data_IF_728433412004
#
_entry.id   IF_728433412004
#
_cell.length_a   1.000
_cell.length_b   1.000
_cell.length_c   1.000
_cell.angle_alpha   90.00
_cell.angle_beta   90.00
_cell.angle_gamma   90.00
#
_symmetry.space_group_name_H-M   'P 1'
#
loop_
_entity.id
_entity.type
_entity.pdbx_description
1 polymer ?
#
# COMPACT_ATOMS: atom_id res chain seq x y z
N UNK A 1 -15.23 -5.42 -10.82
CA UNK A 1 -15.21 -5.24 -9.32
C UNK A 1 -15.11 -3.58 -9.28
N UNK A 2 -13.41 -3.78 -9.84
CA UNK A 2 -12.73 -2.75 -8.90
C UNK A 2 -13.68 -1.29 -10.19
N UNK A 3 -13.77 -1.37 -11.09
CA UNK A 3 -14.30 -0.23 -11.86
C UNK A 3 -16.01 0.26 -11.28
N UNK A 4 -16.56 -0.54 -10.59
CA UNK A 4 -17.80 -0.55 -9.89
C UNK A 4 -17.64 0.59 -8.50
N UNK A 5 -16.55 0.59 -7.89
CA UNK A 5 -16.52 1.75 -6.79
C UNK A 5 -16.39 3.42 -7.56
N UNK A 6 -16.97 3.95 -6.79
CA UNK A 6 -16.93 5.61 -6.77
C UNK A 6 -15.25 5.90 -7.38
N UNK A 7 -15.11 7.28 -7.95
CA UNK A 7 -13.66 7.64 -8.46
C UNK A 7 -14.16 8.87 -8.00
N UNK A 8 -13.06 9.90 -7.67
CA UNK A 8 -12.81 10.87 -7.11
C UNK A 8 -11.85 11.44 -7.50
N UNK A 9 -11.90 12.90 -8.10
CA UNK A 9 -10.76 14.04 -8.19
C UNK A 9 -10.82 15.09 -7.05
N UNK A 10 -10.19 14.58 -6.30
CA UNK A 10 -9.67 15.45 -4.87
C UNK A 10 -8.25 15.48 -4.53
N UNK A 11 -7.63 16.70 -3.44
CA UNK A 11 -6.86 16.54 -3.58
C UNK A 11 -5.50 16.28 -4.03
N UNK A 12 -4.45 15.26 -3.81
CA UNK A 12 -3.13 15.77 -5.03
C UNK A 12 -3.31 14.79 -6.42
N UNK A 13 -5.12 14.50 -6.45
CA UNK A 13 -5.20 13.36 -8.10
C UNK A 13 -5.86 14.87 -8.77
N UNK A 14 -6.74 15.50 -8.16
CA UNK A 14 -7.10 16.84 -9.40
C UNK A 14 -5.65 17.81 -9.50
N UNK A 15 -4.68 17.84 -8.99
CA UNK A 15 -3.68 18.96 -9.37
C UNK A 15 -2.93 18.12 -10.60
N UNK A 16 -2.65 16.49 -10.28
CA UNK A 16 -2.38 16.15 -11.13
C UNK A 16 -3.07 15.56 -12.56
N UNK A 17 -4.05 15.77 -12.20
CA UNK A 17 -5.27 15.64 -13.81
C UNK A 17 -5.29 17.08 -14.00
N UNK A 18 -5.07 18.04 -13.28
CA UNK A 18 -5.08 19.18 -14.02
C UNK A 18 -3.73 19.88 -14.63
N UNK A 19 -2.78 19.31 -14.49
CA UNK A 19 -1.41 19.09 -14.93
C UNK A 19 -0.93 18.38 -15.74
N UNK A 20 -1.66 17.64 -16.03
CA UNK A 20 -2.05 16.40 -17.79
C UNK A 20 -3.01 17.02 -18.38
N UNK A 21 -3.84 17.52 -18.28
CA UNK A 21 -4.63 18.25 -18.97
C UNK A 21 -3.92 20.14 -19.52
N UNK A 22 -3.35 20.59 -18.82
CA UNK A 22 -2.56 21.90 -19.30
C UNK A 22 -1.56 21.36 -20.21
N UNK A 23 -1.04 20.40 -19.38
CA UNK A 23 0.15 19.79 -20.91
C UNK A 23 0.13 19.28 -22.28
N UNK A 24 -1.77 18.51 -21.86
CA UNK A 24 -1.88 18.05 -23.35
C UNK A 24 -2.80 19.09 -24.08
N UNK A 25 -3.32 20.33 -23.79
CA UNK A 25 -4.80 20.85 -24.65
C UNK A 25 -3.90 21.95 -24.49
N UNK A 26 -2.83 22.51 -23.80
CA UNK A 26 -2.38 24.18 -23.71
C UNK A 26 -0.87 24.26 -24.05
N UNK A 27 -0.07 22.93 -23.83
CA UNK A 27 1.04 22.67 -24.20
C UNK A 27 2.23 23.70 -23.52
N UNK A 28 1.17 23.57 -22.39
CA UNK A 28 2.14 24.61 -20.54
C UNK A 28 2.83 23.36 -20.11
N UNK A 29 3.86 23.80 -19.84
CA UNK A 29 4.73 22.91 -18.68
C UNK A 29 4.21 23.77 -17.63
N UNK A 30 3.68 22.69 -16.74
CA UNK A 30 3.10 23.48 -14.97
C UNK A 30 4.12 23.22 -14.19
N UNK A 31 4.15 24.45 -13.49
CA UNK A 31 4.93 24.28 -12.26
C UNK A 31 3.88 24.18 -11.09
N UNK A 32 4.05 23.19 -10.76
CA UNK A 32 3.55 21.61 -9.77
C UNK A 32 4.44 21.36 -8.46
N UNK A 33 4.40 21.27 -7.60
CA UNK A 33 4.98 20.12 -6.83
C UNK A 33 4.75 18.88 -6.86
N UNK A 34 3.88 18.50 -7.52
CA UNK A 34 3.72 17.01 -7.65
C UNK A 34 4.39 16.45 -9.72
N UNK A 35 5.24 15.44 -9.07
CA UNK A 35 5.66 14.85 -9.86
C UNK A 35 4.71 14.33 -11.60
N UNK A 36 5.32 14.72 -12.99
CA UNK A 36 4.49 14.57 -14.07
C UNK A 36 4.72 13.02 -14.56
N UNK A 37 5.79 12.35 -14.41
CA UNK A 37 6.22 11.01 -14.34
C UNK A 37 5.23 10.32 -14.92
N UNK A 38 4.13 9.85 -13.65
CA UNK A 38 3.07 8.99 -13.50
C UNK A 38 2.00 9.69 -14.41
N UNK A 39 1.67 10.90 -13.98
CA UNK A 39 0.78 11.43 -15.10
C UNK A 39 0.52 11.18 -16.31
N UNK A 40 1.70 11.77 -17.13
CA UNK A 40 2.33 11.43 -18.44
C UNK A 40 1.99 9.75 -19.05
N UNK A 41 1.79 9.00 -18.37
CA UNK A 41 1.76 8.06 -18.41
C UNK A 41 -0.02 7.45 -18.77
N UNK A 42 -0.72 8.24 -18.12
CA UNK A 42 -2.04 8.08 -18.66
C UNK A 42 -2.81 8.66 -19.50
N UNK A 43 -1.74 9.89 -20.50
CA UNK A 43 -1.62 10.76 -21.27
C UNK A 43 -2.87 10.01 -22.33
N UNK A 44 -2.51 8.67 -22.80
CA UNK A 44 -3.36 7.47 -23.99
C UNK A 44 -4.77 7.36 -23.43
N UNK A 45 -4.76 7.52 -21.98
CA UNK A 45 -6.22 7.35 -21.40
C UNK A 45 -7.27 8.67 -21.83
N UNK A 46 -6.32 9.71 -21.38
CA UNK A 46 -6.67 11.30 -21.64
C UNK A 46 -6.87 11.57 -23.04
N UNK A 47 -6.23 10.91 -24.19
CA UNK A 47 -6.62 11.00 -25.42
C UNK A 47 -7.86 10.19 -25.97
N UNK A 48 -7.83 9.22 -25.46
CA UNK A 48 -9.14 8.12 -25.89
C UNK A 48 -10.34 8.68 -25.53
N UNK A 49 -10.09 9.29 -23.83
CA UNK A 49 -11.32 9.91 -23.35
C UNK A 49 -12.01 11.31 -23.76
N UNK A 50 -10.67 12.03 -24.54
CA UNK A 50 -11.24 13.37 -25.41
C UNK A 50 -12.17 12.48 -26.51
N UNK A 51 -11.76 11.95 -27.33
CA UNK A 51 -12.54 11.29 -28.27
C UNK A 51 -14.34 10.92 -27.95
N UNK A 52 -14.44 10.55 -26.98
CA UNK A 52 -16.30 10.57 -26.27
C UNK A 52 -16.41 11.49 -25.19
N UNK A 53 -15.61 12.58 -25.01
CA UNK A 53 -15.98 13.82 -24.31
C UNK A 53 -15.80 13.29 -22.81
N UNK A 54 -14.96 12.45 -22.13
CA UNK A 54 -15.13 11.88 -21.08
C UNK A 54 -13.47 11.41 -19.97
N UNK A 55 -12.12 12.72 -20.66
CA UNK A 55 -11.32 12.11 -20.71
C UNK A 55 -11.09 12.25 -18.86
N UNK A 56 -11.52 12.80 -17.86
CA UNK A 56 -11.77 12.75 -16.46
C UNK A 56 -11.57 11.23 -16.01
N UNK A 57 -13.34 10.52 -16.89
CA UNK A 57 -13.43 9.61 -16.17
C UNK A 57 -12.46 8.31 -16.84
N UNK A 58 -11.76 8.49 -17.54
CA UNK A 58 -11.08 7.46 -18.14
C UNK A 58 -9.06 7.56 -17.17
N UNK A 59 -9.24 8.86 -16.83
CA UNK A 59 -8.01 9.28 -16.00
C UNK A 59 -7.68 8.70 -14.61
N UNK A 60 -9.46 9.23 -13.94
CA UNK A 60 -9.64 8.16 -12.67
C UNK A 60 -9.39 7.19 -12.73
N UNK A 61 -9.55 6.35 -13.61
CA UNK A 61 -9.27 4.66 -14.04
C UNK A 61 -7.76 4.39 -14.24
N UNK A 62 -6.80 4.98 -14.27
CA UNK A 62 -5.43 4.96 -14.66
C UNK A 62 -4.94 3.87 -13.46
N UNK A 63 -5.24 4.00 -12.38
CA UNK A 63 -4.59 3.21 -11.21
C UNK A 63 -5.31 1.94 -10.61
N UNK A 64 -6.16 1.74 -11.48
CA UNK A 64 -6.76 0.01 -11.66
C UNK A 64 -6.30 -0.57 -12.89
N UNK A 65 -6.05 0.36 -13.99
CA UNK A 65 -5.12 -0.01 -15.22
C UNK A 65 -4.34 -0.69 -14.81
N UNK A 66 -2.96 0.27 -14.06
CA UNK A 66 -1.71 -0.03 -13.64
C UNK A 66 -2.33 -1.44 -12.79
N UNK A 67 -2.96 -1.31 -11.40
CA UNK A 67 -3.17 -2.58 -10.47
C UNK A 67 -3.19 -3.48 -11.67
N UNK A 68 -4.42 -3.65 -12.41
CA UNK A 68 -4.65 -4.96 -13.11
C UNK A 68 -3.14 -5.24 -14.32
N UNK A 69 -2.75 -4.49 -14.48
CA UNK A 69 -1.61 -4.69 -15.76
C UNK A 69 -0.20 -5.24 -14.58
N UNK A 70 -0.31 -5.02 -13.56
CA UNK A 70 1.09 -5.18 -12.33
C UNK A 70 0.96 -6.41 -11.74
N UNK A 71 -0.36 -6.78 -11.69
CA UNK A 71 -1.00 -8.15 -10.93
C UNK A 71 -1.47 -8.94 -11.95
N UNK A 72 -1.64 -8.46 -13.18
CA UNK A 72 -1.30 -9.63 -14.40
C UNK A 72 0.21 -9.75 -14.85
N UNK A 73 0.81 -8.66 -15.10
CA UNK A 73 2.30 -9.20 -15.09
C UNK A 73 2.90 -10.20 -14.20
N UNK A 74 2.94 -10.04 -12.74
CA UNK A 74 3.30 -10.59 -11.92
C UNK A 74 3.00 -12.39 -11.54
N UNK A 75 1.00 -12.08 -12.29
CA UNK A 75 0.85 -13.80 -12.72
C UNK A 75 1.75 -14.69 -13.55
N UNK A 76 1.38 -13.77 -14.52
CA UNK A 76 2.23 -14.69 -15.86
C UNK A 76 3.30 -15.20 -15.55
N UNK A 77 4.27 -13.91 -14.63
CA UNK A 77 5.69 -13.80 -14.43
C UNK A 77 6.20 -14.77 -13.29
N UNK A 78 5.16 -15.35 -12.59
CA UNK A 78 5.41 -16.68 -11.84
C UNK A 78 4.20 -17.64 -11.49
N UNK A 79 3.74 -17.70 -12.21
CA UNK A 79 2.66 -18.94 -12.20
C UNK A 79 3.53 -20.36 -12.71
N UNK A 80 4.49 -20.09 -13.15
CA UNK A 80 5.40 -21.61 -13.44
C UNK A 80 6.24 -21.82 -12.26
N UNK A 81 6.39 -20.56 -11.62
CA UNK A 81 7.49 -20.50 -10.58
C UNK A 81 7.22 -20.81 -9.37
N UNK A 82 6.29 -19.94 -8.95
CA UNK A 82 5.44 -20.49 -7.75
C UNK A 82 4.45 -21.05 -7.65
N UNK A 83 3.58 -22.17 -6.59
CA UNK A 83 2.28 -22.87 -6.34
C UNK A 83 0.96 -21.77 -6.59
N UNK A 84 0.84 -21.90 -7.76
CA UNK A 84 -0.94 -21.36 -8.28
C UNK A 84 -1.74 -20.69 -6.70
N UNK A 85 -2.02 -21.60 -6.10
CA UNK A 85 -2.69 -21.19 -4.86
C UNK A 85 -1.95 -20.53 -3.93
N UNK A 86 -0.52 -20.06 -3.86
CA UNK A 86 0.16 -19.03 -3.10
C UNK A 86 0.00 -17.91 -3.75
N UNK A 87 -0.17 -18.05 -5.12
CA UNK A 87 -0.43 -16.52 -5.71
C UNK A 87 -1.52 -16.06 -6.06
N UNK A 88 -2.42 -16.74 -5.63
CA UNK A 88 -4.25 -16.66 -6.16
C UNK A 88 -4.23 -16.33 -4.77
N UNK A 89 -3.51 -16.46 -3.60
CA UNK A 89 -4.10 -15.86 -2.15
C UNK A 89 -3.47 -14.67 -2.15
N UNK A 90 -2.41 -14.84 -2.52
CA UNK A 90 -1.55 -13.26 -2.35
C UNK A 90 -2.41 -11.94 -3.26
N UNK A 91 -2.27 -12.47 -4.45
CA UNK A 91 -3.74 -11.37 -5.45
C UNK A 91 -4.40 -11.04 -4.55
N UNK A 92 -4.83 -11.92 -4.52
CA UNK A 92 -6.81 -11.69 -3.50
C UNK A 92 -6.18 -10.94 -2.38
N UNK A 93 -5.65 -10.84 -1.72
CA UNK A 93 -5.16 -10.32 -0.56
C UNK A 93 -4.75 -8.81 -0.78
N UNK A 94 -3.55 -8.69 -1.35
CA UNK A 94 -3.23 -7.48 -2.13
C UNK A 94 -3.96 -6.40 -2.81
N UNK A 95 -5.34 -7.29 -3.68
CA UNK A 95 -6.69 -6.17 -4.18
C UNK A 95 -7.85 -6.31 -3.51
N UNK A 96 -8.34 -7.37 -2.01
CA UNK A 96 -9.10 -7.03 -1.73
C UNK A 96 -8.66 -6.68 -0.28
N UNK A 97 -7.64 -7.24 0.63
CA UNK A 97 -7.17 -7.74 2.26
C UNK A 97 -5.93 -6.63 2.30
N UNK A 98 -6.25 -5.74 1.41
CA UNK A 98 -4.86 -4.59 1.85
C UNK A 98 -5.29 -3.08 1.70
N UNK A 99 -4.51 -2.11 1.55
CA UNK A 99 -4.96 -0.77 1.27
C UNK A 99 -5.30 0.00 -0.29
N UNK A 100 -4.65 -1.33 -1.01
CA UNK A 100 -5.49 -0.88 -2.71
C UNK A 100 -6.58 -0.49 -2.88
N UNK A 101 -7.56 -1.23 -2.19
CA UNK A 101 -8.92 -1.26 -2.48
C UNK A 101 -8.97 0.38 -2.44
N UNK A 102 -9.38 1.20 -1.69
CA UNK A 102 -9.18 2.55 -1.28
C UNK A 102 -8.12 3.57 -1.95
N UNK A 103 -6.93 2.94 -2.28
CA UNK A 103 -6.30 3.92 -3.07
C UNK A 103 -6.56 3.92 -4.37
N UNK A 104 -7.76 3.13 -5.39
CA UNK A 104 -8.14 2.77 -6.36
C UNK A 104 -9.16 4.11 -6.68
N UNK A 105 -10.11 4.79 -5.50
CA UNK A 105 -10.94 6.13 -5.72
C UNK A 105 -10.54 6.98 -6.06
N UNK A 106 -8.74 6.79 -5.80
CA UNK A 106 -8.71 8.15 -6.18
C UNK A 106 -6.98 8.24 -7.31
N UNK A 107 -6.92 9.59 -8.04
CA UNK A 107 -6.18 9.61 -9.60
C UNK A 107 -4.60 9.86 -8.32
N UNK A 108 -4.24 9.32 -7.19
CA UNK A 108 -3.10 8.84 -6.29
C UNK A 108 -1.71 8.64 -7.20
N UNK A 109 -0.85 8.92 -6.62
CA UNK A 109 0.62 8.34 -7.01
C UNK A 109 1.46 7.37 -6.93
N UNK A 110 0.68 6.95 -5.33
CA UNK A 110 0.89 6.08 -4.60
C UNK A 110 1.18 4.67 -5.45
N UNK A 111 -0.09 3.78 -5.79
CA UNK A 111 -0.46 2.80 -6.52
C UNK A 111 0.72 3.13 -7.85
N UNK A 112 1.04 3.84 -8.74
CA UNK A 112 2.56 4.13 -9.34
C UNK A 112 3.03 3.52 -9.10
N UNK A 113 3.86 4.11 -7.82
CA UNK A 113 4.94 3.77 -7.57
C UNK A 113 5.12 2.43 -6.64
N UNK A 114 3.79 1.97 -6.21
CA UNK A 114 4.23 0.83 -5.92
C UNK A 114 3.86 -0.47 -6.56
N UNK A 115 3.21 -0.66 -7.42
CA UNK A 115 3.10 -1.61 -8.19
C UNK A 115 4.39 -1.47 -9.38
N UNK A 116 4.89 -0.42 -9.56
CA UNK A 116 5.90 -0.36 -10.56
C UNK A 116 7.30 -0.64 -9.75
N UNK A 117 7.20 -0.64 -8.08
CA UNK A 117 8.19 -0.99 -7.27
C UNK A 117 8.25 -2.74 -6.88
N UNK A 118 6.54 -2.97 -6.80
CA UNK A 118 6.66 -4.25 -6.36
C UNK A 118 7.24 -5.26 -8.20
N UNK A 119 6.57 -4.71 -9.65
CA UNK A 119 6.55 -5.54 -10.91
C UNK A 119 8.15 -5.35 -11.36
N UNK A 120 9.02 -4.33 -11.02
CA UNK A 120 10.24 -4.26 -11.21
C UNK A 120 11.23 -4.80 -10.52
N UNK A 121 10.87 -5.34 -9.30
CA UNK A 121 11.85 -6.06 -8.27
C UNK A 121 11.20 -7.71 -8.41
N UNK A 122 10.61 -8.28 -8.78
CA UNK A 122 10.03 -9.61 -9.55
C UNK A 122 10.81 -9.61 -10.86
N UNK A 123 10.76 -8.71 -11.66
CA UNK A 123 11.50 -8.99 -13.11
C UNK A 123 13.15 -8.74 -12.73
N UNK A 124 13.34 -8.17 -11.79
CA UNK A 124 14.79 -8.25 -10.93
C UNK A 124 15.34 -9.70 -10.70
N UNK A 125 14.14 -10.45 -10.01
CA UNK A 125 14.49 -11.75 -9.82
C UNK A 125 14.54 -12.96 -10.64
N UNK A 126 13.54 -12.56 -11.75
CA UNK A 126 13.36 -13.58 -13.19
C UNK A 126 14.32 -13.17 -14.04
N UNK A 127 15.60 -12.84 -13.94
CA UNK A 127 16.38 -12.03 -14.86
C UNK A 127 16.48 -11.20 -15.95
N UNK A 128 15.26 -10.58 -15.64
CA UNK A 128 14.90 -9.36 -16.47
C UNK A 128 15.57 -8.02 -16.01
N UNK A 129 16.92 -7.82 -15.49
CA UNK A 129 17.18 -7.16 -14.35
C UNK A 129 17.39 -5.60 -15.11
N UNK A 130 17.07 -5.15 -16.40
CA UNK A 130 17.69 -3.83 -16.97
C UNK A 130 15.95 -3.54 -17.34
N UNK A 131 15.39 -4.18 -17.22
CA UNK A 131 13.72 -3.77 -17.23
C UNK A 131 13.46 -3.26 -15.55
N UNK A 132 13.76 -4.56 -14.68
CA UNK A 132 13.29 -4.60 -13.43
C UNK A 132 13.66 -3.14 -13.14
N UNK A 133 15.28 -2.43 -13.17
CA UNK A 133 15.84 -1.56 -12.85
C UNK A 133 14.84 -0.35 -12.99
N UNK A 134 14.95 -0.35 -14.58
CA UNK A 134 13.97 0.73 -15.45
C UNK A 134 12.82 1.31 -14.69
N UNK A 135 11.95 0.11 -14.40
CA UNK A 135 10.87 0.01 -13.53
C UNK A 135 10.70 0.62 -12.33
N UNK A 136 11.39 0.36 -11.96
CA UNK A 136 12.07 1.06 -10.19
C UNK A 136 12.21 2.06 -10.09
N UNK A 137 13.50 2.44 -11.22
CA UNK A 137 13.38 3.87 -11.48
C UNK A 137 12.55 5.10 -11.73
N UNK A 138 11.50 4.64 -12.74
CA UNK A 138 10.52 5.48 -13.05
C UNK A 138 9.75 5.55 -12.01
N UNK A 139 9.22 4.46 -10.96
CA UNK A 139 8.50 4.24 -10.05
C UNK A 139 8.73 5.54 -8.93
N UNK A 140 10.17 5.52 -8.62
CA UNK A 140 10.50 6.31 -7.34
C UNK A 140 10.99 7.92 -7.78
N UNK A 141 11.11 7.93 -9.03
CA UNK A 141 11.55 9.35 -10.03
C UNK A 141 9.70 10.12 -9.60
N UNK A 142 8.73 9.16 -9.84
CA UNK A 142 7.32 9.69 -10.12
C UNK A 142 7.19 10.12 -8.47
N UNK A 143 7.92 9.63 -7.30
CA UNK A 143 7.92 10.07 -5.84
C UNK A 143 9.10 10.49 -5.38
N UNK A 144 9.62 11.36 -5.59
CA UNK A 144 11.34 11.67 -5.09
C UNK A 144 11.44 11.38 -3.94
N UNK A 145 10.14 11.47 -2.73
CA UNK A 145 10.86 10.83 -1.07
C UNK A 145 10.61 9.58 -1.12
N UNK A 146 10.90 8.76 -2.44
CA UNK A 146 10.82 6.87 -2.17
C UNK A 146 12.26 6.76 -2.31
N UNK A 147 13.42 7.65 -3.14
CA UNK A 147 14.70 7.53 -2.68
C UNK A 147 15.55 7.14 -1.87
N UNK A 148 15.42 7.56 -0.86
CA UNK A 148 16.23 6.71 0.36
C UNK A 148 15.86 4.92 0.51
N UNK A 149 14.42 4.70 0.12
CA UNK A 149 14.09 3.88 0.27
C UNK A 149 14.23 2.87 -0.75
N UNK A 150 14.63 3.50 -2.15
CA UNK A 150 15.14 2.60 -3.49
C UNK A 150 16.81 2.43 -2.68
N UNK A 151 17.40 3.18 -2.33
CA UNK A 151 18.65 3.55 -1.64
C UNK A 151 18.97 2.28 -0.84
N UNK A 152 17.84 1.78 0.12
CA UNK A 152 17.93 1.02 1.37
C UNK A 152 17.70 -0.74 0.22
N UNK A 153 17.05 -0.72 -0.71
CA UNK A 153 16.61 -1.82 -2.20
C UNK A 153 18.00 -1.80 -2.22
N UNK A 154 18.67 -1.08 -2.90
CA UNK A 154 20.25 -1.14 -3.86
C UNK A 154 20.90 -1.63 -2.76
N UNK A 155 20.83 -0.95 -1.73
CA UNK A 155 22.61 -1.45 -1.11
C UNK A 155 22.19 -3.33 -0.19
N UNK A 156 20.64 -3.47 -0.18
CA UNK A 156 20.71 -4.66 0.30
C UNK A 156 20.84 -5.47 -1.31
N UNK A 157 20.77 -5.25 -2.52
CA UNK A 157 20.99 -5.79 -3.49
C UNK A 157 22.52 -6.27 -3.69
N UNK A 158 23.35 -4.55 -3.44
CA UNK A 158 24.94 -4.93 -3.83
C UNK A 158 25.28 -5.88 -3.09
N UNK A 159 24.74 -5.55 -1.54
CA UNK A 159 25.06 -6.85 -0.58
C UNK A 159 25.22 -8.24 -0.41
N UNK A 160 24.19 -8.63 -1.42
CA UNK A 160 23.62 -9.95 -2.02
C UNK A 160 24.52 -10.29 -3.00
N UNK A 161 24.59 -9.88 -4.09
CA UNK A 161 24.87 -10.02 -4.98
C UNK A 161 26.44 -9.45 -5.70
N UNK A 162 27.48 -8.36 -4.51
CA UNK A 162 28.39 -7.88 -4.35
C UNK A 162 28.58 -7.12 -5.56
N UNK A 163 28.10 -6.18 -6.25
CA UNK A 163 28.11 -5.88 -7.49
C UNK A 163 27.52 -4.63 -7.13
N UNK A 164 28.16 -3.36 -7.00
CA UNK A 164 27.95 -1.73 -7.16
C UNK A 164 27.66 -1.52 -8.05
N UNK A 165 27.39 -1.76 -8.94
CA UNK A 165 26.91 -1.57 -10.37
C UNK A 165 25.17 -1.03 -10.19
N UNK A 166 24.66 -1.77 -9.53
CA UNK A 166 23.25 -1.27 -8.81
C UNK A 166 23.08 0.06 -8.42
N UNK A 167 24.08 0.63 -7.91
CA UNK A 167 23.92 2.17 -7.25
C UNK A 167 23.92 2.95 -8.74
N UNK A 168 24.00 2.56 -9.94
CA UNK A 168 24.04 3.31 -10.80
C UNK A 168 22.14 3.41 -11.04
N UNK A 169 20.84 2.91 -10.07
CA UNK A 169 19.95 3.11 -10.21
C UNK A 169 18.88 4.13 -9.18
N UNK A 170 19.89 4.41 -8.63
CA UNK A 170 19.80 5.59 -7.09
C UNK A 170 20.18 6.79 -8.12
N UNK A 171 21.06 6.59 -9.04
CA UNK A 171 21.96 7.94 -9.99
C UNK A 171 21.17 8.02 -11.02
N UNK A 172 20.31 7.20 -11.64
CA UNK A 172 19.25 7.39 -12.45
C UNK A 172 18.31 8.04 -12.33
N UNK A 173 17.40 6.93 -11.19
CA UNK A 173 16.80 7.99 -10.36
C UNK A 173 16.55 9.77 -9.37
N UNK A 174 17.91 9.51 -9.61
CA UNK A 174 17.93 11.29 -8.99
C UNK A 174 18.22 12.01 -10.05
N UNK A 175 18.68 11.79 -11.16
CA UNK A 175 18.81 12.31 -12.63
C UNK A 175 17.98 12.97 -12.78
N UNK A 176 16.74 11.62 -12.72
CA UNK A 176 15.50 11.47 -13.61
C UNK A 176 14.80 12.90 -12.92
N UNK A 177 14.57 12.74 -11.32
CA UNK A 177 14.32 13.46 -10.38
C UNK A 177 14.43 15.10 -10.42
N UNK A 178 15.86 15.19 -10.93
CA UNK A 178 16.47 16.57 -10.74
C UNK A 178 16.20 17.06 -12.29
N UNK A 179 16.39 16.32 -13.11
CA UNK A 179 15.40 16.64 -14.78
C UNK A 179 14.84 17.15 -14.93
N UNK A 180 13.39 16.79 -13.84
CA UNK A 180 12.02 16.91 -14.37
C UNK A 180 11.94 17.87 -13.43
N UNK A 181 12.56 18.34 -12.37
CA UNK A 181 12.87 19.79 -11.73
C UNK A 181 13.35 20.93 -12.48
N UNK A 182 14.20 20.83 -13.60
CA UNK A 182 14.86 21.60 -14.14
C UNK A 182 14.29 22.03 -15.47
N UNK A 183 13.29 21.17 -16.24
CA UNK A 183 12.66 21.47 -17.18
C UNK A 183 11.59 21.87 -16.45
N UNK A 184 10.80 21.79 -15.67
CA UNK A 184 9.88 22.30 -15.23
C UNK A 184 9.54 23.70 -14.25
N UNK A 185 10.96 23.86 -13.64
CA UNK A 185 11.11 24.76 -12.52
C UNK A 185 12.19 25.63 -12.77
N UNK A 186 13.08 25.53 -13.63
CA UNK A 186 14.57 25.99 -14.41
C UNK A 186 15.75 25.78 -13.26
N UNK A 187 15.28 25.05 -12.47
CA UNK A 187 16.59 24.41 -11.34
C UNK A 187 16.39 23.04 -10.72
N UNK A 188 17.38 22.10 -11.17
CA UNK A 188 17.73 20.62 -10.67
C UNK A 188 17.75 20.53 -8.93
N UNK A 189 17.19 22.06 -8.47
CA UNK A 189 17.15 21.94 -6.78
C UNK A 189 15.95 22.62 -6.39
N UNK A 190 14.95 23.29 -6.88
CA UNK A 190 13.67 23.70 -6.93
C UNK A 190 12.65 22.09 -7.07
N UNK A 191 12.59 21.76 -6.01
CA UNK A 191 11.63 20.82 -6.11
C UNK A 191 10.04 20.87 -5.67
N UNK A 192 9.56 22.01 -5.44
CA UNK A 192 8.38 22.54 -5.70
C UNK A 192 7.59 22.12 -4.10
N UNK A 193 8.66 21.61 -2.92
CA UNK A 193 8.50 21.47 -1.55
C UNK A 193 8.65 22.10 -0.64
N UNK A 194 9.64 23.29 -1.13
CA UNK A 194 10.59 23.76 -0.34
C UNK A 194 9.43 24.97 0.64
N UNK A 195 8.54 25.32 0.35
CA UNK A 195 7.29 25.63 1.48
C UNK A 195 5.92 24.84 1.96
N UNK A 196 6.26 23.54 1.53
CA UNK A 196 5.37 22.55 2.12
C UNK A 196 5.10 22.55 3.60
N UNK A 197 4.38 23.07 4.09
CA UNK A 197 3.63 22.54 6.18
C UNK A 197 2.64 22.57 5.99
N UNK A 198 2.35 22.33 7.08
CA UNK A 198 0.76 21.92 7.27
C UNK A 198 0.29 23.09 8.36
N UNK A 199 -1.16 22.76 8.84
CA UNK A 199 -1.05 23.75 10.07
C UNK A 199 -0.91 23.55 11.51
N UNK A 200 -0.64 24.28 12.09
CA UNK A 200 -0.10 24.24 13.68
C UNK A 200 -2.06 24.00 14.46
N UNK A 201 -1.92 22.45 14.90
CA UNK A 201 -2.89 21.69 15.62
C UNK A 201 -1.86 21.82 17.35
N UNK A 202 -2.97 21.11 18.29
CA UNK A 202 -2.34 20.82 19.62
C UNK A 202 -0.90 19.90 19.61
N UNK A 203 -0.44 19.53 18.63
CA UNK A 203 0.55 18.78 18.89
C UNK A 203 1.59 19.68 18.41
N UNK A 204 3.35 19.10 19.15
CA UNK A 204 4.09 20.46 19.62
C UNK A 204 4.27 20.35 18.36
N UNK A 205 5.09 19.17 17.32
CA UNK A 205 5.64 19.52 15.96
C UNK A 205 4.99 19.94 15.04
N UNK A 206 3.71 20.33 14.92
CA UNK A 206 2.79 20.15 13.86
C UNK A 206 3.65 21.67 13.18
N UNK A 207 2.57 22.15 12.24
CA UNK A 207 2.65 23.32 11.44
C UNK A 207 4.44 23.73 10.71
N UNK A 208 5.22 22.75 11.40
CA UNK A 208 6.62 22.69 10.90
C UNK A 208 6.89 21.98 9.13
N UNK A 209 7.98 22.48 8.55
CA UNK A 209 7.98 22.38 7.42
C UNK A 209 9.02 21.18 6.90
N UNK A 210 8.46 20.22 5.90
CA UNK A 210 9.38 19.43 5.32
C UNK A 210 9.27 17.95 6.00
N UNK A 211 10.45 17.62 6.18
CA UNK A 211 11.01 16.22 7.49
C UNK A 211 11.15 16.67 8.68
N UNK A 212 10.74 17.42 9.07
CA UNK A 212 10.84 18.03 10.58
C UNK A 212 10.62 17.25 12.17
N UNK A 213 9.40 16.33 11.72
CA UNK A 213 8.55 15.44 13.00
C UNK A 213 10.31 14.62 13.17
N UNK A 214 10.26 14.59 15.05
CA UNK A 214 10.45 13.70 15.54
C UNK A 214 10.49 12.49 15.11
N UNK A 215 11.80 11.82 14.48
CA UNK A 215 11.80 10.31 13.77
C UNK A 215 10.93 9.40 15.29
N UNK A 216 11.28 9.25 16.49
CA UNK A 216 11.22 8.13 16.93
C UNK A 216 9.49 8.67 17.32
N UNK A 217 8.95 9.78 17.43
CA UNK A 217 7.39 9.91 17.57
C UNK A 217 6.56 9.49 16.23
N UNK A 218 7.53 9.65 15.32
CA UNK A 218 7.39 9.23 13.75
C UNK A 218 7.31 7.74 13.56
N UNK A 219 7.99 7.33 14.07
CA UNK A 219 7.52 5.50 14.27
C UNK A 219 7.02 5.29 15.13
N UNK A 220 6.45 5.29 15.95
CA UNK A 220 5.52 5.35 17.21
C UNK A 220 4.06 5.36 16.03
N UNK A 221 3.90 6.41 15.77
CA UNK A 221 3.47 6.85 15.25
C UNK A 221 2.42 6.44 14.19
N UNK A 222 3.61 6.04 12.61
CA UNK A 222 3.23 5.17 11.77
C UNK A 222 2.57 3.35 12.00
N UNK A 223 3.69 3.22 13.41
CA UNK A 223 3.48 1.86 13.87
C UNK A 223 1.72 1.72 14.42
N UNK A 224 2.05 2.60 15.48
CA UNK A 224 0.58 1.89 16.36
C UNK A 224 -0.20 3.15 16.78
N UNK A 225 -0.50 4.69 15.24
CA UNK A 225 -2.06 5.21 15.07
C UNK A 225 -2.80 4.02 14.84
N UNK A 226 -4.27 4.73 15.42
CA UNK A 226 -5.27 3.78 14.92
C UNK A 226 -6.05 4.23 14.12
N UNK A 227 -6.00 5.31 13.59
CA UNK A 227 -6.14 5.85 12.67
C UNK A 227 -5.70 5.41 11.37
N UNK A 228 -4.14 5.54 11.24
CA UNK A 228 -3.06 5.16 10.40
C UNK A 228 -1.89 4.79 10.20
N UNK A 229 -1.83 3.58 11.72
CA UNK A 229 -0.55 2.86 11.84
C UNK A 229 -0.69 1.22 11.24
N UNK A 230 0.32 0.87 10.69
CA UNK A 230 0.72 0.18 9.86
C UNK A 230 0.24 -1.08 10.56
N UNK A 231 0.08 -1.49 11.79
CA UNK A 231 -0.41 -2.56 12.74
C UNK A 231 -1.72 -3.08 12.70
N UNK A 232 -2.48 -1.89 12.00
CA UNK A 232 -3.91 -2.23 11.26
C UNK A 232 -4.30 -2.56 10.14
N UNK A 233 -3.61 -1.40 9.31
CA UNK A 233 -3.81 -1.06 8.04
C UNK A 233 -2.70 -2.45 7.22
N UNK A 234 -1.91 -2.79 7.47
CA UNK A 234 -0.58 -3.71 6.85
C UNK A 234 -0.53 -4.85 8.82
N UNK A 235 -1.02 -5.46 8.99
CA UNK A 235 -0.84 -6.50 10.27
C UNK A 235 0.02 -7.76 9.75
N UNK A 236 -0.16 -7.73 8.55
CA UNK A 236 1.03 -9.07 7.68
C UNK A 236 2.27 -8.85 7.91
N UNK A 237 2.61 -7.23 7.94
CA UNK A 237 4.27 -7.20 8.63
C UNK A 237 5.04 -7.88 9.53
N UNK A 238 4.03 -7.75 11.01
CA UNK A 238 4.45 -8.20 12.01
C UNK A 238 4.14 -9.64 12.10
N UNK A 239 3.97 -10.36 11.60
CA UNK A 239 4.00 -11.55 11.39
C UNK A 239 5.08 -12.64 11.19
N UNK A 240 5.77 -13.47 12.04
CA UNK A 240 7.21 -13.96 11.61
C UNK A 240 6.64 -15.18 10.33
N UNK A 241 7.38 -14.77 9.68
CA UNK A 241 7.54 -15.58 8.11
C UNK A 241 8.71 -16.03 7.79
N UNK A 242 10.00 -16.04 8.15
CA UNK A 242 11.37 -16.42 7.64
C UNK A 242 11.69 -17.58 7.17
N UNK A 243 11.77 -18.19 8.21
CA UNK A 243 11.62 -19.74 7.94
C UNK A 243 10.78 -20.62 7.17
N UNK A 244 9.13 -19.78 7.16
CA UNK A 244 8.57 -20.27 5.94
C UNK A 244 8.69 -19.84 4.39
N UNK A 245 9.10 -19.23 4.57
CA UNK A 245 9.60 -18.00 2.95
C UNK A 245 11.07 -19.34 2.74
N UNK A 246 11.72 -19.46 3.72
CA UNK A 246 13.20 -20.61 3.47
C UNK A 246 12.24 -22.07 3.08
N UNK A 247 11.45 -22.99 3.37
CA UNK A 247 10.91 -23.41 2.92
C UNK A 247 10.37 -23.53 1.47
N UNK A 248 9.51 -22.52 1.70
CA UNK A 248 9.06 -22.11 0.31
C UNK A 248 9.70 -22.09 -1.01
N UNK A 249 11.35 -21.66 -0.83
CA UNK A 249 11.64 -21.20 -1.69
C UNK A 249 12.24 -22.61 -2.22
N UNK A 250 12.51 -24.08 -1.52
CA UNK A 250 12.65 -25.66 -1.84
C UNK A 250 11.78 -25.89 -2.91
N UNK A 251 9.97 -25.35 -2.98
CA UNK A 251 9.13 -25.46 -3.72
C UNK A 251 8.99 -24.53 -5.09
N UNK A 252 9.76 -23.70 -4.89
CA UNK A 252 10.17 -22.30 -6.50
C UNK A 252 10.71 -22.91 -6.54
N UNK A 253 10.68 -22.79 -8.80
CA UNK A 253 11.55 -23.21 -9.91
C UNK A 253 12.64 -21.74 -10.13
N UNK A 254 12.98 -21.51 -10.51
CA UNK A 254 14.38 -20.50 -10.71
C UNK A 254 13.64 -19.15 -9.99
N UNK A 255 12.78 -18.98 -8.49
CA UNK A 255 12.77 -18.05 -8.47
C UNK A 255 12.76 -17.96 -6.36
N UNK A 256 13.54 -16.74 -5.81
CA UNK A 256 13.67 -17.05 -4.42
C UNK A 256 12.79 -15.87 -3.25
N UNK A 257 11.76 -16.36 -2.95
CA UNK A 257 10.58 -15.52 -1.92
C UNK A 257 11.00 -15.30 -0.89
N UNK A 258 12.42 -15.83 -0.58
CA UNK A 258 13.01 -15.01 0.25
C UNK A 258 13.42 -13.59 -0.02
N UNK A 259 14.53 -13.57 -0.82
CA UNK A 259 15.13 -12.62 -2.13
C UNK A 259 13.71 -11.37 -2.15
N UNK A 260 12.93 -11.79 -2.65
CA UNK A 260 11.69 -11.07 -2.97
C UNK A 260 10.88 -9.99 -1.72
N UNK A 261 11.57 -10.98 -0.64
CA UNK A 261 10.56 -10.48 0.76
C UNK A 261 11.58 -9.61 1.15
N UNK A 262 12.73 -9.53 1.17
CA UNK A 262 13.82 -9.00 2.06
C UNK A 262 14.16 -7.52 0.93
N UNK A 263 13.90 -7.53 -0.07
CA UNK A 263 14.03 -6.24 -1.05
C UNK A 263 12.74 -5.48 -0.92
N UNK A 264 11.73 -6.23 -0.80
CA UNK A 264 10.18 -5.67 -0.43
C UNK A 264 10.42 -4.66 0.51
N UNK A 265 10.49 -5.31 1.74
CA UNK A 265 10.82 -5.15 3.18
C UNK A 265 12.03 -3.99 3.12
N UNK A 266 13.04 -4.15 2.61
CA UNK A 266 14.07 -2.99 2.77
C UNK A 266 13.36 -1.37 1.55
N UNK A 267 12.95 -1.91 0.83
CA UNK A 267 11.94 -0.76 0.38
C UNK A 267 11.30 -0.08 1.68
N UNK A 268 10.08 -0.70 1.82
CA UNK A 268 9.36 -0.59 3.05
C UNK A 268 9.84 0.02 4.40
N UNK A 269 10.74 -0.31 4.54
CA UNK A 269 11.94 0.65 6.05
C UNK A 269 12.17 1.79 5.47
N UNK A 270 12.64 1.62 3.84
CA UNK A 270 13.01 3.18 3.96
C UNK A 270 12.16 4.18 3.47
N UNK A 271 10.61 4.00 3.34
CA UNK A 271 9.17 4.50 3.40
C UNK A 271 9.08 5.20 4.82
N UNK A 272 9.37 3.85 5.87
CA UNK A 272 9.01 4.12 7.09
C UNK A 272 9.81 5.42 7.80
N UNK A 273 11.11 4.84 7.58
CA UNK A 273 11.96 5.71 8.01
C UNK A 273 11.81 7.42 7.10
N UNK A 274 11.80 7.69 6.12
CA UNK A 274 11.29 8.66 5.14
C UNK A 274 10.55 9.41 5.86
N UNK A 275 9.19 8.66 5.74
CA UNK A 275 7.83 9.54 6.25
C UNK A 275 7.37 9.40 7.93
N UNK A 276 8.32 9.12 8.73
CA UNK A 276 8.54 8.99 10.16
C UNK A 276 9.03 10.09 10.34
N UNK A 277 9.69 11.12 9.64
CA UNK A 277 10.20 12.64 9.69
C UNK A 277 9.21 13.52 9.76
N UNK A 278 8.54 13.22 8.49
CA UNK A 278 7.57 14.02 7.67
C UNK A 278 6.46 14.55 8.84
N UNK A 279 6.36 16.03 8.17
CA UNK A 279 5.32 16.77 9.18
C UNK A 279 3.86 16.43 9.03
N UNK A 280 3.46 15.77 7.87
CA UNK A 280 2.45 15.28 7.48
C UNK A 280 2.57 13.67 7.44
N UNK A 281 3.65 12.59 8.39
CA UNK A 281 3.43 11.44 8.47
C UNK A 281 2.01 10.36 8.13
N UNK A 282 1.22 11.28 8.59
CA UNK A 282 -0.50 11.03 8.62
C UNK A 282 -0.99 10.69 7.31
N UNK A 283 -0.48 11.24 6.38
CA UNK A 283 -1.12 11.60 5.04
C UNK A 283 -2.43 12.22 4.98
N UNK A 284 -2.47 13.28 6.37
CA UNK A 284 -3.54 14.43 6.44
C UNK A 284 -5.14 13.70 6.53
N UNK A 285 -5.62 14.38 5.74
CA UNK A 285 -7.04 13.87 5.61
C UNK A 285 -7.29 12.38 4.62
N UNK A 286 -6.08 11.94 4.13
CA UNK A 286 -6.78 10.69 3.15
C UNK A 286 -6.46 9.35 3.92
N UNK A 287 -7.55 8.34 3.66
CA UNK A 287 -7.67 7.27 4.58
C UNK A 287 -6.08 6.52 4.82
N UNK A 288 -6.32 5.86 5.93
CA UNK A 288 -4.78 4.87 6.21
C UNK A 288 -3.51 6.15 5.88
N UNK A 289 -2.20 5.18 6.11
CA UNK A 289 -1.13 5.32 6.06
C UNK A 289 -1.01 5.52 4.37
N UNK A 290 -1.26 6.45 3.70
CA UNK A 290 -1.08 6.50 2.15
C UNK A 290 0.39 6.59 1.70
N UNK A 291 1.09 7.56 2.32
CA UNK A 291 2.80 6.67 1.61
C UNK A 291 2.67 5.76 2.19
N UNK A 292 2.21 4.78 2.72
CA UNK A 292 3.23 3.52 2.95
C UNK A 292 2.44 2.70 2.03
N UNK A 293 1.35 2.93 1.50
CA UNK A 293 0.69 2.14 0.54
C UNK A 293 1.50 0.66 0.23
N UNK A 294 2.92 0.83 -0.43
CA UNK A 294 3.71 -0.06 -0.50
C UNK A 294 3.91 -1.66 0.59
N UNK A 295 3.86 -0.62 1.37
CA UNK A 295 3.86 -1.92 2.90
C UNK A 295 2.66 -2.66 2.66
N UNK A 296 1.52 -2.95 1.82
CA UNK A 296 0.61 -3.66 1.90
C UNK A 296 0.96 -5.03 0.48
N UNK A 297 2.27 -4.80 0.23
CA UNK A 297 2.94 -5.85 -1.11
C UNK A 297 3.41 -6.81 0.09
N UNK A 298 4.58 -6.70 0.58
CA UNK A 298 5.11 -7.72 1.79
C UNK A 298 4.46 -8.24 2.69
N UNK A 299 3.39 -7.13 2.95
CA UNK A 299 2.27 -7.80 4.22
C UNK A 299 1.34 -8.74 3.26
N UNK A 300 0.62 -8.68 2.66
CA UNK A 300 -0.24 -9.51 1.90
C UNK A 300 0.60 -11.34 1.58
N UNK A 301 1.72 -10.76 0.84
CA UNK A 301 2.70 -11.77 0.61
C UNK A 301 2.86 -12.82 1.71
N UNK A 302 3.07 -12.17 3.20
CA UNK A 302 3.39 -13.04 4.75
C UNK A 302 1.93 -13.85 4.53
N UNK A 303 1.01 -12.78 4.56
CA UNK A 303 -0.27 -13.10 4.97
C UNK A 303 -0.50 -14.85 4.35
N UNK A 304 -0.31 -14.39 2.72
CA UNK A 304 -0.77 -15.39 1.85
C UNK A 304 0.19 -16.50 1.88
N UNK A 305 1.65 -16.23 2.46
CA UNK A 305 2.31 -17.76 3.34
C UNK A 305 1.56 -18.72 4.34
N UNK A 306 1.46 -17.55 5.11
CA UNK A 306 0.92 -18.16 6.55
C UNK A 306 -0.38 -19.25 5.95
N UNK A 307 -1.61 -18.36 5.07
CA UNK A 307 -2.85 -18.52 4.83
C UNK A 307 -2.69 -20.17 3.59
N UNK A 308 -1.40 -20.26 3.57
CA UNK A 308 -1.21 -21.44 2.00
C UNK A 308 -0.79 -22.61 3.27
N UNK A 309 -0.11 -22.32 4.30
CA UNK A 309 0.31 -23.70 5.53
C UNK A 309 0.44 -23.22 6.67
N UNK A 310 -1.19 -23.29 7.22
CA UNK A 310 -1.42 -23.23 8.08
C UNK A 310 -0.23 -23.93 9.42
N UNK A 311 -0.33 -24.26 10.80
CA UNK A 311 0.10 -24.98 11.57
C UNK A 311 1.11 -24.85 11.85
N UNK A 312 1.35 -24.07 12.66
CA UNK A 312 2.93 -24.54 13.46
C UNK A 312 2.68 -24.51 14.96
N UNK A 313 1.67 -23.53 15.57
CA UNK A 313 1.42 -23.28 16.50
C UNK A 313 0.15 -23.12 17.07
N UNK A 314 -0.53 -22.84 17.78
CA UNK A 314 -2.08 -22.63 17.72
C UNK A 314 -2.03 -21.02 17.86
N UNK A 315 -1.43 -20.60 19.26
CA UNK A 315 -1.40 -19.20 19.06
C UNK A 315 -0.61 -18.50 17.96
N UNK A 316 0.05 -19.21 17.01
CA UNK A 316 0.41 -18.35 15.66
C UNK A 316 -0.42 -18.80 14.61
N UNK A 317 -1.50 -19.24 14.53
CA UNK A 317 -2.13 -19.48 14.11
C UNK A 317 -3.77 -18.73 14.00
N UNK A 318 -3.73 -18.64 15.53
CA UNK A 318 -4.62 -17.24 15.98
C UNK A 318 -4.60 -15.70 15.76
N UNK A 319 -2.90 -15.64 15.95
CA UNK A 319 -2.59 -14.46 15.53
C UNK A 319 -2.70 -14.87 13.76
N UNK A 320 -2.45 -15.02 13.03
CA UNK A 320 -2.28 -14.92 11.52
C UNK A 320 -3.84 -14.99 10.99
N UNK A 321 -5.00 -15.72 11.77
CA UNK A 321 -6.44 -15.30 11.56
C UNK A 321 -6.99 -13.91 11.87
N UNK A 322 -6.18 -13.64 13.07
CA UNK A 322 -6.30 -12.14 13.66
C UNK A 322 -6.17 -10.91 12.35
N UNK A 323 -4.89 -11.04 11.98
CA UNK A 323 -3.74 -10.09 11.05
C UNK A 323 -4.83 -10.42 10.08
N UNK A 324 -5.21 -11.75 9.29
CA UNK A 324 -6.09 -11.78 8.24
C UNK A 324 -7.33 -11.11 8.31
N UNK A 325 -8.16 -10.95 9.42
CA UNK A 325 -9.60 -10.50 9.26
C UNK A 325 -9.23 -9.29 9.55
N UNK A 326 -8.26 -8.47 9.99
CA UNK A 326 -7.80 -7.31 9.98
C UNK A 326 -6.81 -6.24 8.73
N UNK A 327 -6.97 -7.09 7.95
CA UNK A 327 -5.88 -7.07 6.85
C UNK A 327 -7.62 -7.00 5.22
N UNK A 328 -8.55 -8.33 5.88
CA UNK A 328 -9.63 -8.17 5.14
C UNK A 328 -10.53 -6.86 5.04
N UNK A 329 -10.61 -6.75 6.56
CA UNK A 329 -11.38 -5.54 7.25
C UNK A 329 -10.88 -3.96 6.75
N UNK A 330 -9.42 -4.01 6.58
CA UNK A 330 -9.10 -2.48 6.06
C UNK A 330 -9.44 -2.79 4.32
N UNK A 331 -9.47 -3.52 4.10
CA UNK A 331 -9.61 -3.51 2.12
C UNK A 331 -10.95 -3.16 2.13
N UNK A 332 -11.93 -3.93 2.71
CA UNK A 332 -13.13 -3.99 2.53
C UNK A 332 -13.80 -2.41 3.19
N UNK A 333 -12.81 -2.18 4.47
CA UNK A 333 -13.68 -0.89 4.67
C UNK A 333 -12.93 0.33 3.98
N UNK A 334 -12.14 0.02 3.38
CA UNK A 334 -11.58 1.51 2.67
C UNK A 334 -12.09 1.52 1.23
N UNK A 335 -12.62 0.59 0.29
CA UNK A 335 -13.38 0.44 -0.45
C UNK A 335 -15.04 0.74 0.05
N UNK A 336 -15.72 0.17 0.78
CA UNK A 336 -17.27 0.60 0.76
C UNK A 336 -17.33 2.07 1.63
N UNK A 337 -16.70 2.16 3.02
CA UNK A 337 -16.57 3.43 3.63
C UNK A 337 -15.88 4.19 3.56
N UNK A 338 -14.59 4.16 2.91
CA UNK A 338 -13.34 5.07 2.98
C UNK A 338 -13.87 6.53 2.34
N UNK A 339 -14.86 6.86 1.71
CA UNK A 339 -15.65 8.02 1.69
C UNK A 339 -16.43 8.70 2.55
N UNK A 340 -16.50 7.86 3.87
CA UNK A 340 -17.12 8.45 5.38
C UNK A 340 -16.63 9.88 5.89
N UNK A 341 -17.06 10.20 5.94
CA UNK A 341 -17.33 12.18 6.48
C UNK A 341 -16.39 12.19 7.65
N UNK A 342 -15.82 11.16 8.16
CA UNK A 342 -14.43 10.71 9.43
C UNK A 342 -13.57 11.79 9.38
N UNK A 343 -13.39 12.35 8.32
CA UNK A 343 -12.28 13.29 8.15
C UNK A 343 -13.34 14.89 8.04
N UNK A 344 -14.45 14.83 7.99
CA UNK A 344 -15.56 16.10 8.09
C UNK A 344 -15.29 16.25 9.58
N UNK A 345 -15.42 15.27 10.78
CA UNK A 345 -15.70 14.96 11.91
C UNK A 345 -14.43 15.75 12.88
N UNK A 346 -12.89 15.36 12.34
CA UNK A 346 -11.81 15.55 12.50
C UNK A 346 -11.88 17.07 11.76
N UNK A 347 -12.12 17.13 11.03
CA UNK A 347 -11.67 18.98 10.51
C UNK A 347 -13.48 19.29 9.82
N UNK A 348 -14.23 20.04 11.01
CA UNK A 348 -15.53 20.01 10.75
C UNK A 348 -15.54 21.89 10.03
N UNK A 349 -14.48 22.35 9.94
CA UNK A 349 -14.67 23.58 9.52
C UNK A 349 -14.14 23.69 8.01
N UNK A 350 -13.12 22.98 7.71
CA UNK A 350 -12.41 22.57 6.62
C UNK A 350 -11.08 23.50 6.67
N UNK A 351 -11.12 23.94 7.98
CA UNK A 351 -10.00 24.74 8.40
C UNK A 351 -8.83 24.36 9.42
N UNK A 352 -9.24 23.01 10.08
CA UNK A 352 -8.44 21.89 10.34
C UNK A 352 -7.62 22.18 11.40
N UNK A 353 -8.37 23.09 12.52
CA UNK A 353 -7.31 23.84 13.51
C UNK A 353 -7.32 23.09 14.71
N UNK A 354 -7.74 21.82 14.96
CA UNK A 354 -7.91 21.91 16.33
C UNK A 354 -7.37 19.71 16.87
N UNK A 355 -8.40 19.24 16.04
CA UNK A 355 -8.95 17.94 16.41
C UNK A 355 -8.05 16.71 15.51
N UNK A 356 -7.38 17.04 14.32
CA UNK A 356 -6.72 16.03 13.68
C UNK A 356 -5.98 15.06 14.41
N UNK A 357 -5.30 14.69 15.55
CA UNK A 357 -4.72 14.39 16.26
C UNK A 357 -5.82 13.12 17.01
N UNK A 358 -7.38 13.36 16.83
CA UNK A 358 -7.96 12.74 17.79
C UNK A 358 -8.35 11.37 16.37
N UNK A 359 -8.54 11.93 15.66
CA UNK A 359 -8.52 11.06 13.97
C UNK A 359 -7.25 9.92 13.98
N UNK A 360 -6.59 10.64 14.55
CA UNK A 360 -5.10 9.55 15.11
C UNK A 360 -4.91 8.53 15.68
N UNK A 361 -5.35 8.83 16.64
CA UNK A 361 -5.14 8.30 18.50
C UNK A 361 -6.30 7.71 18.84
N UNK A 362 -7.21 8.03 18.51
CA UNK A 362 -8.76 7.78 18.93
C UNK A 362 -9.21 6.39 18.24
N UNK A 363 -9.39 5.44 18.91
CA UNK A 363 -10.26 4.52 18.09
C UNK A 363 -11.80 4.79 17.37
N UNK A 364 -12.73 5.34 17.81
CA UNK A 364 -13.96 5.99 17.72
C UNK A 364 -13.72 6.46 16.44
N UNK A 365 -12.57 7.53 16.10
CA UNK A 365 -12.64 8.34 14.88
C UNK A 365 -11.70 7.89 13.95
N UNK A 366 -11.10 6.50 14.35
CA UNK A 366 -10.10 6.08 12.96
C UNK A 366 -11.00 5.30 12.02
N UNK A 367 -10.87 6.09 10.85
CA UNK A 367 -11.14 5.56 9.23
C UNK A 367 -11.73 3.49 9.51
N UNK A 368 -10.84 2.97 10.81
CA UNK A 368 -11.10 1.47 10.14
C UNK A 368 -12.68 1.19 11.00
N UNK A 369 -12.55 2.18 12.32
CA UNK A 369 -13.66 1.73 13.18
C UNK A 369 -14.96 2.38 13.19
N UNK A 370 -14.98 3.43 12.86
CA UNK A 370 -15.96 5.01 12.42
C UNK A 370 -17.18 4.47 11.87
N UNK A 371 -16.89 3.51 10.97
CA UNK A 371 -18.44 2.49 10.16
C UNK A 371 -19.37 2.16 11.33
N UNK A 372 -18.71 1.74 12.20
CA UNK A 372 -19.08 0.83 13.64
C UNK A 372 -19.78 2.23 14.83
N UNK A 373 -19.59 3.38 14.73
CA UNK A 373 -19.79 4.58 15.10
C UNK A 373 -21.04 5.42 14.49
N UNK A 374 -21.06 5.76 13.47
CA UNK A 374 -21.81 6.32 12.41
C UNK A 374 -22.04 5.39 11.35
N UNK A 375 -23.71 5.43 10.88
CA UNK A 375 -24.13 4.65 9.72
C UNK A 375 -24.20 5.24 8.87
N UNK A 376 -23.56 4.45 7.56
CA UNK A 376 -23.48 5.01 6.23
C UNK A 376 -24.69 4.10 5.61
N UNK A 377 -25.23 4.99 4.29
CA UNK A 377 -26.14 4.83 3.73
C UNK A 377 -25.05 3.71 2.55
N UNK A 378 -24.86 2.65 1.78
CA UNK A 378 -24.38 2.31 0.83
C UNK A 378 -24.61 2.31 -0.76
N UNK A 379 -24.39 3.02 -1.54
CA UNK A 379 -24.57 2.70 -3.03
C UNK A 379 -24.48 1.13 -3.65
N UNK A 380 -25.13 1.36 -4.10
CA UNK A 380 -25.61 -0.19 -5.17
C UNK A 380 -24.22 -0.80 -5.03
N UNK A 381 -23.31 -0.19 -5.95
CA UNK A 381 -21.75 -0.31 -6.19
C UNK A 381 -21.17 -0.47 -5.47
N UNK A 382 -21.29 -0.66 -3.55
CA UNK A 382 -20.39 -0.68 -2.66
C UNK A 382 -21.35 -1.77 -1.69
N UNK A 383 -22.52 -2.07 -2.30
CA UNK A 383 -23.21 -3.30 -1.76
C UNK A 383 -22.54 -4.33 -2.48
N UNK A 384 -22.65 -4.06 -4.05
CA UNK A 384 -22.50 -5.25 -4.68
C UNK A 384 -20.81 -5.53 -4.40
N UNK A 385 -19.79 -4.40 -4.34
CA UNK A 385 -18.45 -4.79 -3.75
C UNK A 385 -18.46 -5.61 -2.04
N UNK A 386 -19.59 -5.38 -1.34
CA UNK A 386 -19.14 -5.54 0.03
C UNK A 386 -19.85 -7.35 0.05
N UNK A 387 -20.53 -7.71 -0.79
CA UNK A 387 -21.05 -9.09 -0.93
C UNK A 387 -19.94 -9.89 -1.48
N UNK A 388 -19.14 -9.12 -2.44
CA UNK A 388 -18.24 -10.00 -3.43
C UNK A 388 -17.10 -10.03 -2.28
N UNK A 389 -16.23 -8.94 -1.79
CA UNK A 389 -14.99 -9.12 -0.76
C UNK A 389 -15.77 -9.86 0.14
N UNK A 390 -16.90 -10.57 0.79
CA UNK A 390 -16.93 -10.45 2.00
C UNK A 390 -17.15 -12.41 1.59
N UNK A 391 -17.28 -12.80 0.24
CA UNK A 391 -17.24 -14.29 -0.48
C UNK A 391 -15.51 -14.23 -0.83
N UNK A 392 -14.94 -13.78 -1.10
CA UNK A 392 -13.08 -13.32 -0.62
C UNK A 392 -12.81 -13.73 0.38
N UNK A 393 -13.15 -13.08 1.39
CA UNK A 393 -13.06 -12.98 2.93
C UNK A 393 -13.28 -14.23 3.10
N UNK A 394 -14.41 -14.97 3.30
CA UNK A 394 -14.46 -16.00 3.56
C UNK A 394 -13.97 -17.65 2.76
N UNK A 395 -13.26 -17.27 1.62
CA UNK A 395 -12.61 -18.39 1.19
C UNK A 395 -11.48 -18.46 0.98
N UNK A 396 -10.76 -17.02 1.80
CA UNK A 396 -9.04 -16.35 2.23
C UNK A 396 -9.61 -17.46 3.82
N UNK A 397 -9.88 -16.97 4.83
CA UNK A 397 -10.81 -17.08 5.79
C UNK A 397 -10.78 -19.00 6.25
N UNK A 398 -11.42 -19.43 5.48
CA UNK A 398 -11.67 -20.76 5.62
C UNK A 398 -10.69 -22.05 5.58
N UNK A 399 -9.55 -21.86 5.14
CA UNK A 399 -8.33 -23.00 5.96
C UNK A 399 -7.67 -22.29 7.02
N UNK A 400 -7.81 -21.16 7.35
CA UNK A 400 -7.33 -21.01 8.47
C UNK A 400 -7.65 -21.08 9.99
N UNK A 401 -9.26 -20.82 9.45
CA UNK A 401 -10.35 -20.78 10.57
C UNK A 401 -10.51 -22.71 10.80
N UNK A 402 -10.87 -23.53 10.08
CA UNK A 402 -10.92 -24.92 9.91
C UNK A 402 -9.68 -25.46 10.66
N UNK A 403 -8.30 -25.22 9.85
CA UNK A 403 -7.24 -25.67 11.34
C UNK A 403 -7.16 -25.39 12.68
N UNK A 404 -7.73 -24.21 12.68
CA UNK A 404 -7.78 -23.52 14.08
C UNK A 404 -8.60 -24.59 14.89
N UNK A 405 -10.20 -24.51 14.30
CA UNK A 405 -11.08 -25.10 14.84
C UNK A 405 -10.45 -26.55 15.38
N UNK A 406 -9.81 -27.56 14.10
CA UNK A 406 -9.52 -29.02 14.33
C UNK A 406 -8.12 -28.90 15.30
N UNK A 407 -7.85 -27.73 15.68
CA UNK A 407 -6.71 -27.97 16.82
C UNK A 407 -7.48 -27.92 17.82
N UNK A 408 -7.81 -26.54 18.43
CA UNK A 408 -8.49 -26.49 19.40
C UNK A 408 -9.25 -27.76 20.33
N UNK A 409 -9.99 -28.60 19.31
CA UNK A 409 -10.75 -29.64 19.35
C UNK A 409 -10.38 -30.96 19.86
N UNK A 410 -9.36 -30.68 19.00
CA UNK A 410 -7.94 -31.74 19.72
C UNK A 410 -7.46 -31.71 21.11
N UNK A 411 -7.17 -30.37 21.53
CA UNK A 411 -6.65 -29.95 22.66
C UNK A 411 -7.44 -30.11 23.82
N UNK A 412 -9.48 -29.79 23.60
CA UNK A 412 -9.77 -30.47 24.45
C UNK A 412 -10.70 -31.84 24.86
N UNK A 413 -10.45 -32.54 23.80
CA UNK A 413 -10.60 -33.85 23.65
C UNK A 413 -9.95 -34.64 24.85
N UNK A 414 -8.63 -34.53 25.23
CA UNK A 414 -8.89 -35.49 26.46
C UNK A 414 -8.44 -34.61 28.05
N UNK A 415 -9.11 -33.30 27.85
CA UNK A 415 -9.77 -32.62 29.00
C UNK A 415 -10.91 -33.29 29.29
N UNK A 416 -12.04 -33.31 28.02
CA UNK A 416 -13.32 -34.27 28.25
C UNK A 416 -13.03 -35.42 28.90
N UNK A 417 -12.11 -36.32 28.27
CA UNK A 417 -11.94 -37.41 28.60
C UNK A 417 -11.08 -38.57 29.97
N UNK A 418 -10.51 -36.83 29.96
CA UNK A 418 -10.08 -36.74 32.06
C UNK A 418 -11.30 -36.47 32.82
N UNK A 419 -11.89 -35.88 32.69
CA UNK A 419 -13.34 -35.24 33.30
C UNK A 419 -14.58 -36.34 33.11
N UNK A 420 -14.53 -37.31 32.09
CA UNK A 420 -15.30 -38.27 32.26
C UNK A 420 -14.99 -39.56 33.09
N UNK A 421 -13.53 -39.54 33.50
CA UNK A 421 -13.22 -40.83 33.74
C UNK A 421 -12.99 -40.79 35.52
N UNK A 422 -13.39 -39.36 36.17
CA UNK A 422 -13.71 -38.91 37.21
C UNK A 422 -15.16 -38.97 37.70
N UNK A 423 -15.61 -40.27 37.49
CA UNK A 423 -16.41 -40.41 37.70
C UNK A 423 -16.73 -41.44 39.63
N UNK A 424 -17.37 -40.50 40.39
CA UNK A 424 -17.03 -40.87 41.92
C UNK A 424 -16.96 -42.81 42.16
#
# INVERSE_FOLDING_TARGET
MLFILPRYAWGDGSYRYAQLTALLEQGAMPDAKYSMIGPILSAPLWLGGRLFGAEEWWCLRYNAFLLIGGVTFFYLALRSRVPRRLLRTFILLLVFGSMFPYHQLWYYGEVFTAILVMTGTIAILIDKVRLGWFTVVIAVASTPATLPALTLLTAHRIWDSRRLRWALAVLAAVTLVMLESWIRRGSPFNTGYDINYGRRTIMPFSGLPGFSYPIFFGLLSLTLSFGKGLLFFAPGLFLPVRSRLKELAGRCKRFDPVAAYELWMAFAIGLILTYATYWSWSGSTFWGPRYLLFASVPASFVLAVRVFRPGTAIGADVITVVALTMSLWAGLNGAVFGDVDTIKVCWPDGKGLYEAPLCYYTPEFSALWYPFVENKVLTTGQQIYLLYGLAVAAYLMWRPVMCLARRAAGLLAPAVVRARTVRW
#
